data_IF_304084623345
#
_entry.id   IF_304084623345
#
_cell.length_a   1.000
_cell.length_b   1.000
_cell.length_c   1.000
_cell.angle_alpha   90.00
_cell.angle_beta   90.00
_cell.angle_gamma   90.00
#
_symmetry.space_group_name_H-M   'P 1'
#
loop_
_entity.id
_entity.type
_entity.pdbx_description
1 polymer ?
#
# COMPACT_ATOMS: atom_id res chain seq x y z
N UNK A 1 33.65 20.05 9.15
CA UNK A 1 33.26 19.32 8.19
C UNK A 1 31.70 19.00 7.59
N UNK A 2 31.38 19.03 6.58
CA UNK A 2 29.88 18.91 6.06
C UNK A 2 29.23 18.04 6.95
N UNK A 3 28.04 18.61 7.93
CA UNK A 3 28.01 18.26 9.17
C UNK A 3 26.46 17.35 9.11
N UNK A 4 26.42 16.32 7.47
CA UNK A 4 25.41 15.54 6.86
C UNK A 4 25.81 14.00 8.06
N UNK A 5 24.13 13.72 7.96
CA UNK A 5 23.94 12.49 8.66
C UNK A 5 23.28 11.34 7.68
N UNK A 6 24.00 10.25 7.78
CA UNK A 6 23.16 9.27 6.90
C UNK A 6 22.66 8.21 7.59
N UNK A 7 20.89 8.36 7.45
CA UNK A 7 20.46 6.66 7.82
C UNK A 7 21.02 5.87 8.10
N UNK A 8 20.74 4.57 9.39
CA UNK A 8 21.38 3.55 9.51
C UNK A 8 20.39 2.91 8.49
N UNK A 9 21.77 2.28 7.69
CA UNK A 9 20.76 1.04 6.36
C UNK A 9 19.75 -0.03 6.84
N UNK A 10 20.29 -0.32 7.58
CA UNK A 10 19.39 -1.86 8.03
C UNK A 10 18.25 -1.47 8.19
N UNK A 11 17.95 -0.56 9.03
CA UNK A 11 16.79 0.08 9.71
C UNK A 11 16.15 0.62 7.84
N UNK A 12 16.92 1.27 7.21
CA UNK A 12 15.77 1.75 6.04
C UNK A 12 15.58 0.89 4.88
N UNK A 13 16.10 -0.30 4.80
CA UNK A 13 15.70 -1.41 4.08
C UNK A 13 14.88 -2.33 4.76
N UNK A 14 14.47 -2.05 6.39
CA UNK A 14 13.93 -3.42 6.63
C UNK A 14 12.57 -2.72 6.61
N UNK A 15 12.27 -1.06 6.74
CA UNK A 15 10.97 -0.47 6.10
C UNK A 15 10.44 -0.17 4.97
N UNK A 16 11.63 -0.10 4.32
CA UNK A 16 11.18 -0.32 3.07
C UNK A 16 10.76 -2.07 2.22
N UNK A 17 11.21 -2.90 2.72
CA UNK A 17 11.05 -4.26 2.64
C UNK A 17 9.61 -4.50 2.96
N UNK A 18 9.03 -4.47 4.30
CA UNK A 18 8.25 -4.33 4.64
C UNK A 18 6.91 -3.68 4.05
N UNK A 19 7.16 -2.70 3.61
CA UNK A 19 6.14 -1.94 3.06
C UNK A 19 6.02 -2.38 1.59
N UNK A 20 7.08 -2.74 0.91
CA UNK A 20 6.73 -3.27 -0.23
C UNK A 20 6.25 -4.77 -0.78
N UNK A 21 6.61 -5.34 0.83
CA UNK A 21 5.40 -6.82 0.68
C UNK A 21 4.21 -6.79 1.32
N UNK A 22 3.87 -5.60 1.61
CA UNK A 22 2.21 -4.95 2.14
C UNK A 22 1.41 -4.27 1.26
N UNK A 23 1.95 -3.45 0.54
CA UNK A 23 1.82 -2.91 -1.02
C UNK A 23 -0.19 -3.56 -1.42
N UNK A 24 -0.03 -5.04 -2.09
CA UNK A 24 -0.70 -5.08 -3.10
C UNK A 24 -1.13 -6.34 -1.72
N UNK A 25 -1.39 -6.87 -0.15
CA UNK A 25 -2.04 -6.75 0.24
C UNK A 25 -2.85 -5.93 1.09
N UNK A 26 -2.37 -4.58 1.15
CA UNK A 26 -3.57 -3.24 1.65
C UNK A 26 -4.31 -3.41 0.23
N UNK A 27 -4.38 -3.16 -0.68
CA UNK A 27 -5.43 -3.14 -2.40
C UNK A 27 -5.67 -4.58 -1.94
N UNK A 28 -5.73 -5.76 -1.51
CA UNK A 28 -6.49 -6.76 -1.11
C UNK A 28 -7.45 -5.99 -0.52
N UNK A 29 -7.33 -6.18 0.80
CA UNK A 29 -7.78 -5.63 1.87
C UNK A 29 -9.08 -4.74 1.31
N UNK A 30 -8.62 -3.87 0.86
CA UNK A 30 -9.64 -2.47 0.37
C UNK A 30 -10.84 -3.34 -0.71
N UNK A 31 -9.87 -3.95 -1.64
CA UNK A 31 -10.92 -4.53 -2.71
C UNK A 31 -12.18 -5.72 -2.24
N UNK A 32 -11.73 -6.23 -0.94
CA UNK A 32 -12.44 -7.30 -0.01
C UNK A 32 -13.79 -6.80 0.56
N UNK A 33 -13.39 -5.12 1.14
CA UNK A 33 -14.31 -4.52 1.71
C UNK A 33 -15.40 -3.64 0.72
N UNK A 34 -14.59 -2.87 -0.20
CA UNK A 34 -14.95 -2.34 -1.20
C UNK A 34 -16.51 -3.23 -1.93
N UNK A 35 -15.79 -4.63 -2.43
CA UNK A 35 -16.88 -5.59 -3.21
C UNK A 35 -16.26 -4.95 -4.82
N UNK A 36 -17.65 -5.17 -5.14
CA UNK A 36 -16.77 -4.84 -7.06
C UNK A 36 -17.28 -3.22 -6.91
N UNK A 37 -17.82 -2.74 -6.18
CA UNK A 37 -18.15 -1.22 -6.44
C UNK A 37 -17.33 -0.50 -7.37
N UNK A 38 -15.93 -0.21 -6.73
CA UNK A 38 -15.06 1.12 -7.71
C UNK A 38 -15.18 0.55 -9.39
N UNK A 39 -14.94 -1.00 -9.39
CA UNK A 39 -14.97 -1.41 -10.70
C UNK A 39 -16.45 -1.21 -11.89
N UNK A 40 -17.83 -0.87 -10.66
CA UNK A 40 -18.59 -1.02 -11.14
C UNK A 40 -19.04 0.39 -11.26
N UNK A 41 -18.59 1.60 -10.70
CA UNK A 41 -18.89 2.88 -10.39
C UNK A 41 -19.48 3.13 -11.26
N UNK A 42 -21.16 4.26 -11.27
CA UNK A 42 -20.96 4.83 -12.40
C UNK A 42 -20.22 6.17 -13.12
N UNK A 43 -20.50 6.77 -14.01
CA UNK A 43 -18.96 7.83 -14.32
C UNK A 43 -19.74 9.08 -14.32
N UNK A 44 -18.64 10.19 -13.85
CA UNK A 44 -19.19 11.65 -13.44
C UNK A 44 -20.59 12.26 -14.52
N UNK A 45 -20.29 11.93 -15.65
CA UNK A 45 -20.72 11.80 -16.49
C UNK A 45 -22.68 11.44 -16.51
N UNK A 46 -22.61 9.93 -15.92
CA UNK A 46 -23.79 9.42 -15.78
C UNK A 46 -24.35 10.34 -14.38
N UNK A 47 -23.68 10.88 -13.34
CA UNK A 47 -24.17 11.10 -12.04
C UNK A 47 -24.32 12.28 -12.45
N UNK A 48 -24.21 13.45 -13.38
CA UNK A 48 -24.90 15.01 -13.93
C UNK A 48 -25.67 14.85 -14.87
N UNK A 49 -25.84 12.87 -15.50
CA UNK A 49 -26.96 13.19 -16.67
C UNK A 49 -28.48 13.64 -16.00
N UNK A 50 -29.28 14.67 -16.82
CA UNK A 50 -30.49 14.83 -16.41
C UNK A 50 -31.53 14.11 -15.90
N UNK A 51 -31.33 12.70 -16.79
CA UNK A 51 -32.33 11.46 -16.77
C UNK A 51 -32.03 10.47 -15.86
N UNK A 52 -30.54 10.63 -15.35
CA UNK A 52 -29.82 9.30 -15.16
C UNK A 52 -30.04 9.80 -13.33
N UNK A 53 -29.64 10.61 -13.02
CA UNK A 53 -29.20 11.60 -11.99
C UNK A 53 -29.87 10.83 -10.90
N UNK A 54 -31.28 11.49 -10.40
CA UNK A 54 -32.28 10.78 -9.77
C UNK A 54 -32.47 8.91 -9.80
N UNK A 55 -32.29 8.71 -10.48
CA UNK A 55 -32.35 6.93 -10.24
C UNK A 55 -30.76 6.52 -9.84
N UNK A 56 -29.95 6.95 -10.15
CA UNK A 56 -28.20 6.50 -9.75
C UNK A 56 -28.43 7.19 -8.01
N UNK A 57 -28.75 8.45 -7.72
CA UNK A 57 -28.43 8.55 -6.21
C UNK A 57 -29.85 7.82 -4.96
N UNK A 58 -30.91 7.26 -5.96
CA UNK A 58 -32.22 6.34 -5.16
C UNK A 58 -31.10 5.26 -4.72
N UNK A 59 -30.24 4.53 -5.98
CA UNK A 59 -29.83 3.15 -5.78
C UNK A 59 -28.04 3.36 -5.21
N UNK A 60 -27.81 4.17 -5.41
CA UNK A 60 -26.23 4.74 -4.61
C UNK A 60 -26.26 5.12 -3.43
N UNK A 61 -27.33 5.76 -3.03
CA UNK A 61 -27.69 5.54 -1.44
C UNK A 61 -27.77 4.64 -0.28
N UNK A 62 -26.53 4.01 0.07
CA UNK A 62 -26.47 2.94 1.17
C UNK A 62 -26.69 3.18 2.48
N UNK A 63 -26.42 4.39 2.75
CA UNK A 63 -26.49 4.58 4.59
C UNK A 63 -27.44 5.87 4.29
N UNK A 64 -28.71 5.89 4.86
CA UNK A 64 -29.44 6.95 4.78
C UNK A 64 -29.37 8.17 5.90
N UNK A 65 -28.62 7.67 6.76
CA UNK A 65 -27.81 8.53 7.77
C UNK A 65 -26.71 9.81 6.95
N UNK A 66 -26.14 9.41 5.96
CA UNK A 66 -24.97 9.78 4.96
C UNK A 66 -25.60 10.37 4.12
N UNK A 67 -25.41 11.95 3.50
CA UNK A 67 -25.87 12.91 2.03
C UNK A 67 -25.24 11.54 1.34
N UNK A 68 -26.15 11.27 0.00
CA UNK A 68 -25.78 10.87 -1.19
C UNK A 68 -24.49 11.08 -1.65
N UNK A 69 -24.76 12.65 -2.07
CA UNK A 69 -23.53 13.22 -2.59
C UNK A 69 -22.57 12.56 -1.43
N UNK A 70 -22.10 12.53 -1.05
CA UNK A 70 -21.13 12.46 -0.12
C UNK A 70 -20.07 11.15 -0.13
N UNK A 71 -21.19 10.34 -0.51
CA UNK A 71 -21.10 8.66 -0.26
C UNK A 71 -20.35 8.46 -1.53
N UNK A 72 -21.13 9.25 -2.14
CA UNK A 72 -20.91 9.06 -4.55
C UNK A 72 -19.36 9.82 -4.31
N UNK A 73 -18.57 10.99 -3.53
CA UNK A 73 -17.66 11.61 -3.34
C UNK A 73 -16.85 10.90 -3.03
N UNK A 74 -16.81 10.02 -1.79
CA UNK A 74 -16.36 8.62 -1.47
C UNK A 74 -15.96 7.83 -2.52
N UNK A 75 -16.96 7.10 -3.02
CA UNK A 75 -16.75 5.77 -3.83
C UNK A 75 -15.70 6.28 -5.20
N UNK A 76 -16.55 7.48 -5.94
CA UNK A 76 -15.28 8.24 -7.18
C UNK A 76 -13.62 8.10 -6.87
N UNK A 77 -12.96 9.06 -5.14
CA UNK A 77 -11.65 8.75 -4.87
C UNK A 77 -11.74 7.60 -4.36
N UNK A 78 -12.41 6.59 -3.89
CA UNK A 78 -11.59 5.04 -3.50
C UNK A 78 -11.50 4.59 -4.86
N UNK A 79 -12.39 4.69 -5.90
CA UNK A 79 -12.02 4.13 -7.22
C UNK A 79 -11.15 4.53 -7.69
N UNK A 80 -10.43 6.05 -7.83
CA UNK A 80 -8.85 6.96 -7.91
C UNK A 80 -8.05 6.30 -7.30
N UNK A 81 -8.10 5.60 -6.20
CA UNK A 81 -6.96 4.60 -5.60
C UNK A 81 -6.74 3.34 -5.43
N UNK A 82 -7.52 3.20 -5.78
CA UNK A 82 -8.00 1.35 -6.12
C UNK A 82 -7.81 0.73 -7.55
N UNK A 83 -8.24 1.63 -8.35
CA UNK A 83 -8.64 1.16 -9.84
C UNK A 83 -8.31 1.84 -11.28
N UNK A 84 -8.13 3.54 -10.70
CA UNK A 84 -7.69 4.14 -11.58
C UNK A 84 -6.14 4.11 -12.31
N UNK A 85 -5.40 5.03 -12.87
CA UNK A 85 -5.04 5.21 -13.99
C UNK A 85 -3.13 4.95 -13.06
N UNK A 86 -3.87 6.24 -12.14
CA UNK A 86 -2.40 6.43 -11.05
C UNK A 86 -2.55 5.48 -10.06
N UNK A 87 -3.46 4.83 -9.00
CA UNK A 87 -3.30 3.46 -8.55
C UNK A 87 -2.67 2.34 -9.38
N UNK A 88 -2.82 2.37 -10.53
CA UNK A 88 -1.54 1.54 -10.95
C UNK A 88 -0.61 1.60 -11.05
N UNK A 89 0.18 2.84 -11.51
CA UNK A 89 1.16 3.33 -11.12
C UNK A 89 2.24 3.43 -9.74
N UNK A 90 0.74 3.61 -8.95
CA UNK A 90 1.54 3.53 -7.19
C UNK A 90 1.76 2.46 -6.82
N UNK A 91 0.61 1.46 -7.22
CA UNK A 91 0.68 0.20 -6.83
C UNK A 91 2.63 -0.23 -6.68
N UNK A 92 2.58 0.08 -8.49
CA UNK A 92 4.21 -0.62 -9.29
C UNK A 92 5.26 0.30 -8.31
N UNK A 93 4.96 1.38 -8.53
CA UNK A 93 5.80 2.17 -7.57
C UNK A 93 5.92 2.28 -6.36
N UNK A 94 5.16 1.65 -5.34
CA UNK A 94 4.98 1.30 -3.78
C UNK A 94 6.01 -0.33 -3.97
N UNK A 95 5.79 -0.87 -4.40
CA UNK A 95 6.46 -2.45 -4.88
C UNK A 95 7.85 -2.25 -5.33
N UNK A 96 8.29 -1.14 -6.30
CA UNK A 96 9.77 -1.33 -6.75
C UNK A 96 10.97 -0.14 -6.70
N UNK A 97 9.93 0.85 -5.74
CA UNK A 97 10.44 2.43 -5.67
C UNK A 97 11.91 2.72 -5.05
N UNK A 98 13.14 2.13 -5.74
CA UNK A 98 14.18 1.88 -5.21
C UNK A 98 14.76 0.21 -4.60
N UNK A 99 13.72 -0.62 -5.79
CA UNK A 99 14.46 -1.78 -5.53
C UNK A 99 12.89 -2.52 -5.44
N UNK A 100 12.87 -3.97 -5.92
CA UNK A 100 11.86 -4.70 -5.43
C UNK A 100 12.41 -5.84 -4.06
N UNK A 101 11.50 -5.81 -2.99
CA UNK A 101 11.87 -6.44 -1.88
C UNK A 101 13.07 -7.35 -1.60
N UNK A 102 13.17 -8.11 -2.02
CA UNK A 102 14.42 -9.11 -2.50
C UNK A 102 15.93 -8.55 -2.60
N UNK A 103 15.76 -7.04 -3.14
CA UNK A 103 16.97 -6.09 -3.54
C UNK A 103 16.92 -5.73 -1.52
N UNK A 104 16.16 -5.29 -1.21
CA UNK A 104 16.75 -4.90 0.30
C UNK A 104 16.36 -5.97 1.40
N UNK A 105 16.20 -7.44 1.22
CA UNK A 105 16.72 -8.66 1.75
C UNK A 105 18.08 -8.83 1.75
N UNK A 106 18.74 -8.98 0.34
CA UNK A 106 20.05 -8.86 -0.03
C UNK A 106 20.90 -7.81 0.67
N UNK A 107 20.25 -6.58 0.79
CA UNK A 107 20.81 -5.49 1.37
C UNK A 107 21.17 -5.50 3.01
N UNK A 108 19.98 -6.00 3.70
CA UNK A 108 20.26 -6.15 4.64
C UNK A 108 21.10 -7.60 5.16
N UNK A 109 20.89 -8.56 4.31
CA UNK A 109 21.74 -10.09 4.61
C UNK A 109 23.35 -9.30 4.51
N UNK A 110 23.19 -8.53 3.54
CA UNK A 110 24.94 -8.06 2.90
C UNK A 110 25.80 -7.45 4.12
N UNK A 111 25.11 -6.54 5.07
CA UNK A 111 25.72 -5.33 5.35
C UNK A 111 25.46 -5.73 7.12
N UNK A 112 24.22 -6.95 7.51
CA UNK A 112 24.36 -7.35 9.05
C UNK A 112 25.14 -8.17 9.49
N UNK A 113 24.94 -7.51 10.93
CA UNK A 113 26.65 -8.36 11.51
C UNK A 113 26.09 -10.04 11.99
N UNK A 114 26.16 -10.70 10.63
CA UNK A 114 25.95 -12.05 11.23
C UNK A 114 26.86 -12.79 11.89
N UNK A 115 28.12 -12.18 11.68
CA UNK A 115 29.18 -12.75 12.27
C UNK A 115 29.53 -12.90 14.26
N UNK A 116 28.84 -11.70 14.92
CA UNK A 116 28.25 -11.31 15.54
C UNK A 116 27.42 -12.47 16.33
N UNK A 117 26.32 -12.29 15.54
CA UNK A 117 25.43 -13.82 16.01
C UNK A 117 25.75 -14.98 15.99
N UNK A 118 26.25 -15.21 14.74
CA UNK A 118 27.55 -16.72 15.08
C UNK A 118 27.81 -16.52 16.46
N UNK A 119 28.42 -15.64 16.40
CA UNK A 119 30.11 -15.93 18.26
C UNK A 119 28.88 -15.70 19.06
N UNK A 120 27.70 -14.65 19.20
CA UNK A 120 26.76 -15.42 20.20
C UNK A 120 26.12 -16.88 20.39
N UNK A 121 25.95 -17.33 19.32
CA UNK A 121 25.10 -18.41 19.43
C UNK A 121 25.95 -19.57 20.45
N UNK A 122 27.54 -19.92 19.34
CA UNK A 122 28.73 -20.41 19.99
C UNK A 122 29.12 -19.99 21.71
N UNK A 123 29.15 -18.75 21.99
CA UNK A 123 29.32 -18.58 23.34
C UNK A 123 28.37 -19.58 24.14
N UNK A 124 26.93 -18.95 23.99
CA UNK A 124 25.68 -19.81 24.73
C UNK A 124 25.59 -21.29 24.85
N UNK A 125 26.19 -22.28 23.54
CA UNK A 125 26.17 -23.58 23.20
C UNK A 125 27.64 -24.25 24.09
N UNK A 126 28.35 -23.03 24.57
CA UNK A 126 29.57 -23.69 25.26
C UNK A 126 30.90 -24.20 23.90
N UNK A 127 30.42 -23.84 22.71
CA UNK A 127 31.14 -24.10 21.61
C UNK A 127 32.75 -23.23 21.94
N UNK A 128 33.58 -23.80 22.04
CA UNK A 128 34.93 -23.23 22.31
C UNK A 128 35.25 -23.01 20.33
N UNK A 129 34.81 -21.25 20.22
CA UNK A 129 35.43 -20.92 19.15
C UNK A 129 36.91 -20.91 18.75
#
# INVERSE_FOLDING_TARGET
>A
GPGSYIPNSIYCNVGRCLTGEAVFHEQELLCRIAGGLPATFPYEGDLSHPELKAVLEKYLNRNPKVPVEDQIKFWMTLGDYTIGTLAGVMNYGNYHGGGSPIMEQIAITSQYDIKSRKKLIKTLAGIKS
#
